data_IF_576240390799
#
_entry.id   IF_576240390799
#
_cell.length_a   1.000
_cell.length_b   1.000
_cell.length_c   1.000
_cell.angle_alpha   90.00
_cell.angle_beta   90.00
_cell.angle_gamma   90.00
#
_symmetry.space_group_name_H-M   'P 1'
#
loop_
_entity.id
_entity.type
_entity.pdbx_description
1 polymer ?
#
# COMPACT_ATOMS: atom_id res chain seq x y z
N UNK A 1 17.45 17.96 -2.04
CA UNK A 1 17.18 17.00 -1.27
C UNK A 1 17.88 16.58 -0.16
N UNK A 2 17.65 16.82 1.33
CA UNK A 2 18.48 16.24 2.27
C UNK A 2 18.33 15.16 2.62
N UNK A 3 19.19 14.10 2.23
CA UNK A 3 19.07 12.74 3.04
C UNK A 3 19.04 12.17 4.00
N UNK A 4 19.24 13.73 5.32
CA UNK A 4 19.19 13.36 6.57
C UNK A 4 17.81 14.03 7.12
N UNK A 5 16.96 14.47 6.65
CA UNK A 5 15.52 14.80 6.91
C UNK A 5 14.80 13.25 7.28
N UNK A 6 14.08 13.20 8.80
CA UNK A 6 13.24 12.11 9.15
C UNK A 6 12.40 12.00 8.67
N UNK A 7 11.60 12.26 7.81
CA UNK A 7 10.83 11.65 6.56
C UNK A 7 10.99 12.53 5.58
N UNK A 8 11.85 11.59 4.68
CA UNK A 8 12.14 11.81 3.65
C UNK A 8 11.17 12.46 2.36
N UNK A 9 11.37 13.75 1.44
CA UNK A 9 10.32 14.00 0.81
C UNK A 9 10.53 14.96 -0.64
N UNK A 10 10.33 15.30 -1.37
CA UNK A 10 10.03 16.11 -2.50
C UNK A 10 9.07 17.32 -2.74
N UNK A 11 8.33 17.66 -2.02
CA UNK A 11 7.36 18.25 -1.16
C UNK A 11 7.69 19.79 -0.20
N UNK A 12 9.13 19.84 -0.27
CA UNK A 12 9.78 20.65 0.40
C UNK A 12 9.17 21.13 1.83
N UNK A 13 9.18 19.90 2.55
CA UNK A 13 8.14 19.47 3.79
C UNK A 13 9.16 20.62 4.55
N UNK A 14 10.70 20.77 4.71
CA UNK A 14 11.04 21.47 5.52
C UNK A 14 11.29 23.42 5.80
N UNK A 15 10.09 23.75 4.18
CA UNK A 15 9.80 25.15 4.30
C UNK A 15 8.69 25.17 4.97
N UNK A 16 8.13 24.30 5.24
CA UNK A 16 6.25 24.48 5.95
C UNK A 16 6.70 24.03 7.51
N UNK A 17 7.30 24.84 8.22
CA UNK A 17 7.13 24.19 9.78
C UNK A 17 5.84 23.96 10.34
N UNK A 18 4.85 24.26 9.88
CA UNK A 18 3.66 23.93 10.61
C UNK A 18 3.69 22.34 10.04
N UNK A 19 3.52 22.91 9.47
CA UNK A 19 3.38 20.71 8.64
C UNK A 19 4.21 19.63 9.20
N UNK A 20 5.42 20.33 8.79
CA UNK A 20 6.30 19.77 9.13
C UNK A 20 6.27 18.89 10.47
N UNK A 21 6.13 19.78 11.57
CA UNK A 21 5.70 19.33 12.99
C UNK A 21 4.55 18.69 13.11
N UNK A 22 3.55 18.84 12.49
CA UNK A 22 2.31 18.03 12.63
C UNK A 22 2.51 16.74 12.34
N UNK A 23 2.88 16.57 10.81
CA UNK A 23 3.49 15.06 10.75
C UNK A 23 4.36 14.74 11.29
N UNK A 24 5.40 15.08 12.25
CA UNK A 24 6.32 14.61 12.99
C UNK A 24 5.70 14.30 14.46
N UNK A 25 4.67 14.61 14.87
CA UNK A 25 3.88 14.66 16.23
C UNK A 25 3.15 13.55 15.63
N UNK A 26 2.34 13.30 14.70
CA UNK A 26 1.33 11.87 14.47
C UNK A 26 2.92 10.65 13.77
N UNK A 27 4.01 10.69 13.41
CA UNK A 27 4.91 9.66 13.07
C UNK A 27 5.02 8.65 14.52
N UNK A 28 5.15 9.33 16.20
CA UNK A 28 5.14 8.29 16.96
C UNK A 28 3.73 7.36 16.75
N UNK A 29 2.72 7.60 16.80
CA UNK A 29 1.38 6.86 16.80
C UNK A 29 1.42 5.93 15.60
N UNK A 30 1.73 6.50 14.53
CA UNK A 30 2.00 5.67 13.24
C UNK A 30 3.37 4.40 13.63
N UNK A 31 4.42 4.45 14.48
CA UNK A 31 5.12 3.63 14.75
C UNK A 31 4.79 2.99 15.93
N UNK A 32 3.65 3.13 16.25
CA UNK A 32 2.89 2.14 17.62
C UNK A 32 2.32 1.36 16.77
N UNK A 33 1.21 1.53 15.74
CA UNK A 33 0.57 0.84 15.10
C UNK A 33 1.70 0.08 14.46
N UNK A 34 2.60 0.08 13.80
CA UNK A 34 3.24 -0.54 12.73
C UNK A 34 4.15 -1.62 14.20
N UNK A 35 4.67 -1.35 14.95
CA UNK A 35 5.13 -2.33 15.94
C UNK A 35 3.98 -3.12 16.76
N UNK A 36 2.61 -2.57 16.65
CA UNK A 36 1.38 -3.55 16.94
C UNK A 36 1.10 -4.37 15.54
N UNK A 37 0.94 -3.72 14.92
CA UNK A 37 0.16 -4.32 13.60
C UNK A 37 0.65 -4.64 12.43
N UNK A 38 1.95 -4.48 12.45
CA UNK A 38 3.03 -4.70 11.25
C UNK A 38 3.78 -6.56 11.46
N UNK A 39 4.35 -6.60 10.77
CA UNK A 39 5.09 -8.42 10.70
C UNK A 39 4.97 -8.44 12.28
N UNK A 40 4.47 -9.75 12.37
CA UNK A 40 4.69 -9.66 14.04
C UNK A 40 6.07 -10.88 14.42
N UNK A 41 6.84 -10.18 15.18
CA UNK A 41 7.85 -10.90 15.25
C UNK A 41 9.19 -10.58 14.38
N UNK A 42 8.92 -9.61 13.76
CA UNK A 42 10.05 -9.25 12.96
C UNK A 42 10.29 -8.08 12.52
N UNK A 43 10.34 -7.15 13.68
CA UNK A 43 10.67 -6.07 14.46
C UNK A 43 11.97 -5.72 14.45
N UNK A 44 12.60 -6.86 14.78
CA UNK A 44 14.17 -6.44 14.93
C UNK A 44 15.23 -6.69 13.93
N UNK A 45 14.54 -7.60 12.56
CA UNK A 45 15.40 -8.39 11.60
C UNK A 45 15.60 -7.55 10.84
N UNK A 46 17.02 -8.17 10.00
CA UNK A 46 17.47 -6.94 8.95
C UNK A 46 16.92 -7.62 7.79
N UNK A 47 16.06 -6.72 6.93
CA UNK A 47 15.35 -6.79 5.72
C UNK A 47 16.14 -6.55 5.11
N UNK A 48 16.12 -6.99 3.60
CA UNK A 48 16.83 -6.06 2.08
C UNK A 48 15.66 -5.75 1.82
N UNK A 49 15.56 -4.25 1.78
CA UNK A 49 14.10 -3.40 1.34
C UNK A 49 15.01 -2.51 0.26
N UNK A 50 13.75 -2.34 -0.50
CA UNK A 50 13.73 -0.97 -1.69
C UNK A 50 13.24 -0.28 -0.48
N UNK A 51 13.48 1.25 -0.53
CA UNK A 51 12.92 2.64 -0.17
C UNK A 51 13.31 3.31 -1.42
N UNK A 52 11.94 4.08 -1.65
CA UNK A 52 12.27 4.89 -2.37
C UNK A 52 13.16 6.35 -1.63
N UNK A 53 14.47 7.18 -2.34
CA UNK A 53 14.69 8.40 -1.84
C UNK A 53 14.26 9.73 -2.66
N UNK A 54 13.93 9.21 -3.88
CA UNK A 54 13.85 9.99 -5.02
C UNK A 54 12.54 9.70 -5.89
N UNK A 55 11.94 10.72 -6.82
CA UNK A 55 11.08 10.40 -7.54
C UNK A 55 11.73 10.25 -9.13
N UNK A 56 12.73 10.50 -9.21
CA UNK A 56 13.95 10.06 -10.98
C UNK A 56 14.07 8.44 -10.55
N UNK A 57 14.58 7.85 -11.56
CA UNK A 57 14.77 6.61 -12.08
C UNK A 57 15.79 6.14 -10.98
N UNK A 58 17.08 7.11 -10.70
CA UNK A 58 17.84 6.97 -10.37
C UNK A 58 18.08 6.47 -8.61
N UNK A 59 17.30 7.41 -8.11
CA UNK A 59 16.93 7.24 -6.64
C UNK A 59 15.71 6.62 -6.16
N UNK A 60 14.55 6.04 -7.02
CA UNK A 60 13.64 5.61 -6.93
C UNK A 60 13.79 3.84 -5.72
N UNK A 61 14.93 3.54 -6.71
CA UNK A 61 15.21 2.25 -6.24
C UNK A 61 17.13 1.91 -5.26
N UNK A 62 16.48 2.38 -3.77
CA UNK A 62 17.31 2.54 -3.25
C UNK A 62 17.44 0.78 -2.48
N UNK A 63 18.26 -0.36 -2.24
CA UNK A 63 18.12 -1.26 -1.74
C UNK A 63 19.34 -1.41 -0.60
N UNK A 64 19.42 -1.63 0.44
CA UNK A 64 19.94 -2.08 1.80
C UNK A 64 19.36 -2.82 3.07
N UNK A 65 19.82 -3.45 3.96
CA UNK A 65 18.98 -4.33 5.20
C UNK A 65 18.40 -3.55 6.02
N UNK A 66 17.53 -2.92 5.98
CA UNK A 66 17.40 -2.07 7.48
C UNK A 66 16.09 -2.89 8.01
N UNK A 67 16.04 -2.32 9.50
CA UNK A 67 15.06 -2.87 10.21
C UNK A 67 13.81 -2.30 9.87
N UNK A 68 12.43 -2.51 9.94
CA UNK A 68 11.49 -2.51 9.33
C UNK A 68 10.71 -1.15 9.93
N UNK A 69 10.66 -1.12 11.71
CA UNK A 69 10.37 -0.03 12.26
C UNK A 69 11.63 1.51 12.18
N UNK A 70 12.56 1.18 11.16
CA UNK A 70 13.77 2.12 11.04
C UNK A 70 13.78 2.69 8.82
N UNK A 71 12.80 1.89 8.28
CA UNK A 71 12.08 1.93 7.38
C UNK A 71 11.84 3.91 7.03
N UNK A 72 12.17 4.28 6.13
CA UNK A 72 12.29 5.52 5.84
C UNK A 72 11.15 6.03 4.87
N UNK A 73 9.98 6.09 5.75
CA UNK A 73 8.55 6.38 4.96
C UNK A 73 8.53 7.87 4.48
N UNK A 74 8.49 8.12 3.44
CA UNK A 74 8.67 9.21 2.63
C UNK A 74 7.53 9.86 1.50
N UNK A 75 7.35 10.98 1.61
CA UNK A 75 6.68 11.62 0.88
C UNK A 75 6.78 12.04 -0.29
N UNK A 76 6.19 11.34 -1.62
CA UNK A 76 6.56 11.37 -2.72
C UNK A 76 5.65 12.02 -4.03
N UNK A 77 5.77 12.68 -4.26
CA UNK A 77 4.85 13.24 -5.40
C UNK A 77 5.09 12.72 -6.57
N UNK A 78 4.73 13.27 -8.43
CA UNK A 78 5.57 13.01 -9.22
C UNK A 78 4.91 14.62 -9.34
N UNK A 79 6.42 14.89 -10.51
CA UNK A 79 7.00 16.48 -10.62
C UNK A 79 5.67 17.13 -11.13
N UNK A 80 5.84 18.41 -10.74
CA UNK A 80 4.56 19.07 -11.11
C UNK A 80 4.24 19.49 -12.58
N UNK A 81 3.28 19.58 -13.84
CA UNK A 81 2.89 19.92 -14.69
C UNK A 81 3.18 21.79 -14.73
N UNK A 82 3.70 22.38 -15.54
CA UNK A 82 3.23 23.54 -15.25
C UNK A 82 2.08 24.32 -15.50
N UNK A 83 1.55 23.79 -16.73
CA UNK A 83 0.11 24.19 -16.88
C UNK A 83 -0.84 23.18 -16.91
N UNK A 84 -0.93 22.69 -15.93
CA UNK A 84 -1.89 21.21 -15.59
C UNK A 84 -3.01 21.61 -15.81
N UNK A 85 -4.31 20.89 -16.27
CA UNK A 85 -5.30 21.02 -16.85
C UNK A 85 -6.35 20.09 -16.00
N UNK A 86 -7.83 20.05 -15.37
CA UNK A 86 -8.56 19.08 -15.00
C UNK A 86 -8.51 18.36 -16.74
N UNK A 87 -8.70 16.92 -16.79
CA UNK A 87 -9.16 16.27 -18.03
C UNK A 87 -10.01 15.89 -18.30
N UNK A 88 -11.54 16.05 -17.38
CA UNK A 88 -12.82 15.24 -17.74
C UNK A 88 -13.88 16.13 -16.59
N UNK A 89 -14.90 16.16 -16.92
CA UNK A 89 -16.25 16.91 -16.28
C UNK A 89 -16.63 18.23 -16.98
N UNK A 90 -17.26 19.06 -15.89
CA UNK A 90 -17.82 20.30 -15.81
C UNK A 90 -16.62 21.31 -15.91
N UNK A 91 -15.19 20.84 -15.28
CA UNK A 91 -14.24 21.59 -15.40
C UNK A 91 -13.01 21.16 -16.17
N UNK A 92 -13.45 20.38 -17.51
CA UNK A 92 -12.64 19.98 -18.63
C UNK A 92 -11.70 21.36 -18.84
N UNK A 93 -10.53 21.30 -18.83
CA UNK A 93 -9.46 22.56 -19.89
C UNK A 93 -9.64 23.89 -18.70
N UNK A 94 -9.85 24.02 -17.56
CA UNK A 94 -9.87 24.49 -16.43
C UNK A 94 -8.42 24.36 -15.88
N UNK A 95 -7.57 25.27 -15.32
CA UNK A 95 -6.48 24.87 -14.69
C UNK A 95 -6.80 23.88 -13.33
N UNK A 96 -5.37 23.12 -13.23
CA UNK A 96 -5.70 21.96 -12.36
C UNK A 96 -5.72 22.69 -10.94
N UNK A 97 -6.78 21.76 -9.92
CA UNK A 97 -6.25 22.37 -8.48
C UNK A 97 -5.10 22.45 -7.78
N UNK A 98 -4.77 23.33 -7.10
CA UNK A 98 -3.53 23.34 -6.37
C UNK A 98 -4.32 22.76 -4.95
N UNK A 99 -5.08 23.58 -4.16
CA UNK A 99 -5.59 23.60 -3.09
C UNK A 99 -7.34 23.30 -3.49
N UNK A 100 -7.66 22.06 -2.11
CA UNK A 100 -8.89 22.00 -2.99
C UNK A 100 -10.32 23.01 -2.34
N UNK A 101 -10.93 23.09 -4.02
CA UNK A 101 -12.25 23.67 -3.84
C UNK A 101 -12.75 23.81 -2.56
N UNK A 102 -13.66 24.83 -1.67
CA UNK A 102 -14.57 24.50 -1.01
C UNK A 102 -15.97 23.80 -0.98
N UNK A 103 -16.48 23.75 -2.34
CA UNK A 103 -17.86 22.69 -2.88
C UNK A 103 -17.02 21.32 -2.92
N UNK A 104 -15.72 20.68 -2.67
CA UNK A 104 -15.94 19.41 -3.08
C UNK A 104 -14.85 19.25 -1.75
N UNK A 105 -14.46 19.74 -1.33
CA UNK A 105 -13.86 19.10 0.25
C UNK A 105 -14.35 18.15 1.01
N UNK A 106 -15.73 17.84 1.01
CA UNK A 106 -16.30 17.05 1.61
C UNK A 106 -16.29 15.77 0.90
N UNK A 107 -16.28 15.73 -0.04
CA UNK A 107 -16.23 14.40 -1.02
C UNK A 107 -14.45 13.66 -1.29
N UNK A 108 -14.06 14.79 -1.40
CA UNK A 108 -12.72 14.31 -1.77
C UNK A 108 -12.08 13.93 -0.53
N UNK A 109 -11.94 14.44 0.33
CA UNK A 109 -11.99 14.58 2.05
C UNK A 109 -11.69 12.59 2.33
N UNK A 110 -13.60 12.49 2.09
CA UNK A 110 -14.25 10.91 2.03
C UNK A 110 -13.47 9.95 1.18
N UNK A 111 -13.23 10.59 -0.27
CA UNK A 111 -12.08 9.68 -1.53
C UNK A 111 -10.79 9.74 -0.84
N UNK A 112 -10.28 10.28 -0.01
CA UNK A 112 -8.61 10.34 0.30
C UNK A 112 -8.19 9.16 1.92
N UNK A 113 -9.81 9.33 2.75
CA UNK A 113 -9.75 8.37 4.00
C UNK A 113 -9.72 7.33 3.06
N UNK A 114 -10.83 6.82 2.41
CA UNK A 114 -11.20 5.49 1.61
C UNK A 114 -10.01 4.92 1.52
N UNK A 115 -9.17 5.60 0.34
CA UNK A 115 -8.32 4.75 -0.16
C UNK A 115 -6.91 4.64 0.88
N UNK A 116 -7.20 6.40 1.76
CA UNK A 116 -6.06 5.93 2.80
C UNK A 116 -6.37 4.51 3.62
N UNK A 117 -7.36 3.95 4.05
CA UNK A 117 -7.64 3.28 5.04
C UNK A 117 -7.53 1.68 4.45
N UNK A 118 -7.53 1.15 3.21
CA UNK A 118 -6.83 0.28 2.62
C UNK A 118 -5.61 -0.29 2.87
N UNK A 119 -4.88 0.64 3.28
CA UNK A 119 -3.25 0.04 3.01
C UNK A 119 -2.67 -0.09 4.67
N UNK A 120 -2.96 0.48 6.14
CA UNK A 120 -2.59 -0.08 6.90
C UNK A 120 -3.63 -1.49 6.70
N UNK A 121 -4.89 -1.70 6.52
CA UNK A 121 -5.71 -2.93 6.59
C UNK A 121 -5.01 -3.97 5.72
N UNK A 122 -4.11 -3.35 4.81
CA UNK A 122 -3.79 -5.14 3.93
C UNK A 122 -2.36 -5.57 4.60
N UNK A 123 -1.72 -4.56 5.63
CA UNK A 123 -0.41 -4.66 6.67
C UNK A 123 -1.06 -5.44 7.52
N UNK A 124 -2.47 -5.10 8.54
CA UNK A 124 -3.07 -6.01 9.39
C UNK A 124 -3.43 -7.26 9.09
N UNK A 125 -4.57 -7.37 7.53
CA UNK A 125 -4.71 -8.80 7.00
C UNK A 125 -3.52 -9.60 7.25
N UNK A 126 -2.14 -8.92 6.59
CA UNK A 126 -0.78 -9.97 6.66
C UNK A 126 0.20 -10.02 7.57
N UNK A 127 0.28 -9.32 8.60
CA UNK A 127 0.89 -9.61 10.01
C UNK A 127 1.42 -10.81 10.04
N UNK A 128 0.77 -12.07 10.18
CA UNK A 128 1.04 -13.37 10.76
C UNK A 128 1.97 -14.05 9.47
N UNK A 129 1.86 -13.77 8.53
CA UNK A 129 2.40 -14.76 7.25
C UNK A 129 3.99 -14.92 7.41
N UNK A 130 4.53 -13.91 8.09
CA UNK A 130 5.82 -14.10 7.89
C UNK A 130 6.56 -15.29 9.05
N UNK A 131 5.49 -16.11 9.69
CA UNK A 131 5.80 -17.11 10.61
C UNK A 131 5.80 -18.32 9.89
N UNK A 132 5.17 -18.30 8.70
CA UNK A 132 4.97 -19.75 7.80
C UNK A 132 5.46 -19.37 6.39
N UNK A 133 6.66 -18.43 5.74
CA UNK A 133 6.67 -18.12 4.91
C UNK A 133 7.38 -19.35 3.97
N UNK A 134 7.09 -19.27 2.46
CA UNK A 134 7.64 -20.64 1.78
C UNK A 134 9.09 -20.75 1.63
N UNK A 135 9.62 -19.37 1.79
CA UNK A 135 11.47 -19.06 1.50
C UNK A 135 11.58 -17.72 1.80
N UNK A 136 12.56 -17.40 2.17
CA UNK A 136 13.31 -15.92 2.75
C UNK A 136 13.03 -15.09 1.29
N UNK A 137 13.22 -15.45 0.18
CA UNK A 137 12.76 -14.77 -0.81
C UNK A 137 11.11 -14.23 -0.81
N UNK A 138 10.10 -14.93 -0.70
CA UNK A 138 9.09 -14.66 -0.25
C UNK A 138 8.54 -13.65 0.78
N UNK A 139 9.18 -14.53 2.21
CA UNK A 139 9.29 -13.43 3.20
C UNK A 139 9.92 -11.87 3.32
N UNK A 140 10.99 -11.76 2.55
CA UNK A 140 11.35 -10.29 1.86
C UNK A 140 10.30 -9.55 0.88
N UNK A 141 9.46 -9.83 0.05
CA UNK A 141 8.31 -9.74 -0.99
C UNK A 141 7.25 -9.57 0.17
N UNK A 142 6.91 -9.90 0.93
CA UNK A 142 5.61 -9.70 1.88
C UNK A 142 6.26 -8.22 2.51
N UNK A 143 7.44 -8.66 3.58
CA UNK A 143 8.19 -7.21 3.87
C UNK A 143 7.66 -6.00 2.85
N UNK A 144 8.53 -6.38 1.78
CA UNK A 144 8.32 -5.22 0.65
C UNK A 144 7.01 -4.54 0.47
N UNK A 145 6.23 -5.68 0.26
CA UNK A 145 4.79 -4.96 0.00
C UNK A 145 4.09 -4.30 1.52
N UNK A 146 4.31 -4.91 2.54
CA UNK A 146 3.88 -4.26 3.76
C UNK A 146 4.90 -2.72 4.02
N UNK A 147 5.77 -2.38 3.79
CA UNK A 147 6.71 -1.29 3.69
C UNK A 147 6.31 -0.37 3.32
N UNK A 148 5.72 -0.65 2.11
CA UNK A 148 5.13 0.27 0.60
C UNK A 148 3.62 0.14 1.07
N UNK A 149 2.65 -0.24 1.57
CA UNK A 149 1.32 0.06 2.21
C UNK A 149 1.43 1.07 3.30
N UNK A 150 2.37 0.62 4.35
CA UNK A 150 3.12 1.67 5.47
C UNK A 150 3.38 2.97 4.77
N UNK A 151 3.99 3.25 3.49
CA UNK A 151 4.36 3.91 2.88
C UNK A 151 2.88 4.93 2.10
N UNK A 152 1.94 3.92 1.62
CA UNK A 152 0.76 4.12 0.83
C UNK A 152 0.04 5.30 2.33
N UNK A 153 -0.20 4.75 2.98
CA UNK A 153 -1.05 5.77 3.98
C UNK A 153 -0.09 6.67 4.65
N UNK A 154 1.13 7.13 4.59
CA UNK A 154 1.74 8.22 4.66
C UNK A 154 1.54 8.97 3.85
N UNK A 155 0.67 8.59 2.35
CA UNK A 155 0.52 9.74 1.52
C UNK A 155 -0.29 10.08 1.14
N UNK A 156 -1.39 9.41 1.65
CA UNK A 156 -2.69 9.78 2.11
C UNK A 156 -2.37 11.06 3.55
N UNK A 157 -2.01 10.55 3.82
CA UNK A 157 -1.81 11.30 5.78
C UNK A 157 -1.31 12.84 5.59
N UNK A 158 -0.77 12.47 4.72
CA UNK A 158 0.38 14.46 3.97
C UNK A 158 -0.84 15.09 3.45
N UNK A 159 -1.68 14.17 2.40
CA UNK A 159 -2.61 15.47 1.78
C UNK A 159 -3.56 15.59 3.07
N UNK A 160 -4.15 14.77 3.90
CA UNK A 160 -5.37 15.29 4.73
C UNK A 160 -5.00 16.08 5.77
N UNK A 161 -3.22 16.05 5.80
CA UNK A 161 -2.80 17.33 7.04
C UNK A 161 -2.67 18.73 6.40
N UNK A 162 -2.23 18.65 4.48
CA UNK A 162 -1.73 19.73 4.15
C UNK A 162 -2.81 20.69 3.78
N UNK A 163 -4.51 19.40 3.54
CA UNK A 163 -5.31 20.35 2.67
C UNK A 163 -6.47 20.48 3.08
N UNK A 164 -6.67 19.56 4.59
CA UNK A 164 -7.58 19.37 4.77
C UNK A 164 -7.77 19.98 6.72
N UNK A 165 -6.60 20.16 7.04
CA UNK A 165 -6.82 21.11 8.23
C UNK A 165 -6.85 20.51 9.22
N UNK A 166 -7.69 21.18 10.49
CA UNK A 166 -8.15 20.06 11.62
C UNK A 166 -8.84 18.46 11.10
N UNK A 167 -9.87 18.72 10.26
CA UNK A 167 -10.76 17.81 9.89
C UNK A 167 -9.53 16.81 9.02
N UNK A 168 -8.33 16.83 8.56
CA UNK A 168 -7.53 16.33 7.96
C UNK A 168 -6.70 15.57 8.91
N UNK A 169 -6.55 16.35 9.70
CA UNK A 169 -5.42 15.26 11.38
C UNK A 169 -6.41 14.26 12.38
N UNK A 170 -7.80 14.93 12.44
CA UNK A 170 -8.96 14.05 12.82
C UNK A 170 -8.92 12.36 12.30
N UNK A 171 -8.82 12.82 10.66
CA UNK A 171 -9.57 11.82 9.79
C UNK A 171 -7.60 10.71 9.82
N UNK A 172 -6.69 11.34 9.98
CA UNK A 172 -4.99 10.76 10.25
C UNK A 172 -4.88 9.61 11.33
N UNK A 173 -5.41 9.95 12.57
CA UNK A 173 -5.60 9.80 13.92
C UNK A 173 -6.78 8.66 13.67
N UNK A 174 -7.91 8.72 13.50
CA UNK A 174 -9.04 7.80 12.83
C UNK A 174 -8.48 5.98 12.26
N UNK A 175 -8.05 6.97 11.08
CA UNK A 175 -6.92 5.80 10.24
C UNK A 175 -5.93 4.90 10.99
N UNK A 176 -5.49 5.04 12.33
CA UNK A 176 -4.60 4.03 13.45
C UNK A 176 -5.57 3.53 14.11
N UNK A 177 -6.60 4.08 14.47
CA UNK A 177 -7.53 3.40 15.21
C UNK A 177 -8.91 2.56 14.58
N UNK A 178 -8.83 2.41 13.67
CA UNK A 178 -9.49 1.36 12.76
C UNK A 178 -8.52 0.31 12.87
N UNK A 179 -9.04 -1.28 12.65
CA UNK A 179 -8.42 -1.86 12.55
C UNK A 179 -9.23 -3.67 11.63
N UNK A 180 -8.59 -4.60 10.89
CA UNK A 180 -9.21 -5.30 10.07
C UNK A 180 -9.40 -6.23 10.97
N UNK A 181 -10.85 -6.24 10.62
CA UNK A 181 -11.69 -7.76 11.38
C UNK A 181 -12.04 -6.77 12.96
N UNK A 182 -11.73 -6.29 13.61
CA UNK A 182 -12.09 -5.40 14.74
C UNK A 182 -13.92 -5.13 14.58
N UNK A 183 -14.59 -5.78 16.14
CA UNK A 183 -15.74 -5.25 16.22
C UNK A 183 -16.42 -4.59 16.16
N UNK A 184 -15.68 -3.60 16.93
CA UNK A 184 -16.59 -1.78 17.08
C UNK A 184 -15.69 -0.84 16.21
N UNK A 185 -14.42 -1.25 15.73
CA UNK A 185 -13.75 -0.23 14.41
C UNK A 185 -13.28 -1.25 13.58
N UNK A 186 -13.87 -1.78 12.81
CA UNK A 186 -13.76 -2.29 11.66
C UNK A 186 -12.83 -1.61 10.80
N UNK A 187 -12.39 -2.00 9.69
CA UNK A 187 -11.81 -1.12 8.44
C UNK A 187 -13.45 -0.74 7.07
N UNK A 188 -12.82 0.32 7.04
CA UNK A 188 -14.22 0.75 5.66
C UNK A 188 -15.14 -0.43 4.54
N UNK A 189 -13.99 -0.94 3.66
CA UNK A 189 -14.41 -1.96 3.10
C UNK A 189 -14.41 -3.28 3.58
N UNK A 190 -15.19 -4.16 3.20
CA UNK A 190 -15.19 -5.49 3.53
C UNK A 190 -13.94 -6.43 3.26
N UNK A 191 -13.91 -6.33 2.15
CA UNK A 191 -12.24 -7.18 1.67
C UNK A 191 -11.08 -6.81 2.03
N UNK A 192 -10.97 -5.98 3.12
CA UNK A 192 -10.00 -5.27 4.16
C UNK A 192 -10.20 -5.96 5.35
N UNK A 193 -11.47 -6.37 6.00
CA UNK A 193 -11.41 -6.99 7.04
C UNK A 193 -11.78 -8.74 6.66
N UNK A 194 -11.68 -9.48 5.48
CA UNK A 194 -10.94 -10.50 5.84
C UNK A 194 -10.14 -11.42 6.02
N UNK A 195 -9.94 -12.44 6.56
CA UNK A 195 -8.75 -12.87 6.99
C UNK A 195 -8.16 -13.25 5.69
N UNK A 196 -6.68 -13.15 5.80
CA UNK A 196 -5.45 -13.22 4.92
C UNK A 196 -4.25 -14.03 5.61
N UNK A 197 -4.80 -15.12 6.48
CA UNK A 197 -4.42 -16.06 7.40
C UNK A 197 -3.36 -17.08 6.56
N UNK A 198 -3.04 -17.30 5.41
CA UNK A 198 -2.57 -18.43 4.20
C UNK A 198 -1.77 -17.11 3.09
N UNK A 199 -0.59 -18.22 2.81
CA UNK A 199 -0.21 -17.64 1.46
C UNK A 199 -0.64 -17.45 0.13
N UNK A 200 -1.50 -18.70 0.07
CA UNK A 200 -2.32 -18.50 -1.28
C UNK A 200 -3.55 -17.44 -1.31
N UNK A 201 -3.41 -17.08 -0.36
CA UNK A 201 -4.72 -16.07 0.24
C UNK A 201 -3.89 -14.56 -0.23
N UNK A 202 -2.86 -14.90 0.31
CA UNK A 202 -1.59 -13.14 0.12
C UNK A 202 -1.29 -13.46 -1.32
N UNK A 203 -1.00 -14.51 -1.92
CA UNK A 203 -0.89 -14.18 -3.18
C UNK A 203 -2.12 -13.78 -4.49
N UNK A 204 -3.42 -14.74 -3.80
CA UNK A 204 -4.22 -14.06 -4.96
C UNK A 204 -5.14 -12.70 -4.43
N UNK A 205 -4.92 -11.92 -2.78
CA UNK A 205 -4.97 -10.94 -2.41
C UNK A 205 -3.94 -9.85 -3.47
N UNK A 206 -2.87 -9.82 -3.17
CA UNK A 206 -2.06 -9.33 -4.09
C UNK A 206 -2.04 -8.84 -5.67
N UNK A 207 -2.95 -10.19 -6.12
CA UNK A 207 -2.54 -10.33 -7.42
C UNK A 207 -4.32 -9.68 -8.12
N UNK A 208 -4.95 -9.66 -7.14
CA UNK A 208 -6.69 -9.26 -7.28
C UNK A 208 -7.00 -8.23 -6.63
N UNK A 209 -7.01 -7.67 -5.03
CA UNK A 209 -7.44 -6.37 -4.35
C UNK A 209 -5.97 -5.30 -4.53
N UNK A 210 -5.49 -5.75 -4.37
CA UNK A 210 -4.40 -4.67 -4.99
C UNK A 210 -4.54 -4.06 -6.44
N UNK A 211 -5.40 -5.29 -7.01
CA UNK A 211 -5.28 -4.52 -8.58
C UNK A 211 -6.18 -3.60 -8.35
N UNK A 212 -7.72 -3.80 -7.87
CA UNK A 212 -8.38 -2.88 -7.83
C UNK A 212 -7.58 -1.44 -7.29
N UNK A 213 -7.01 -1.22 -6.01
CA UNK A 213 -5.70 -0.59 -5.67
C UNK A 213 -5.43 0.30 -6.99
N UNK A 214 -4.75 -0.62 -8.04
CA UNK A 214 -3.87 0.21 -9.40
C UNK A 214 -4.79 0.68 -9.93
N UNK A 215 -6.81 0.11 -9.76
CA UNK A 215 -7.93 1.09 -10.65
C UNK A 215 -8.21 2.35 -9.83
N UNK A 216 -8.28 2.33 -8.85
CA UNK A 216 -8.37 3.15 -7.80
C UNK A 216 -7.26 4.35 -8.11
N UNK A 217 -6.36 4.12 -7.74
CA UNK A 217 -5.06 5.01 -7.80
C UNK A 217 -4.96 5.57 -9.51
N UNK A 218 -4.92 4.65 -10.15
CA UNK A 218 -5.25 5.23 -11.97
C UNK A 218 -6.25 6.21 -12.27
N UNK A 219 -8.01 5.99 -11.01
CA UNK A 219 -8.72 7.06 -11.85
C UNK A 219 -8.34 8.14 -10.99
N UNK A 220 -8.01 8.20 -9.57
CA UNK A 220 -7.60 9.26 -8.67
C UNK A 220 -6.04 10.16 -9.73
N UNK A 221 -5.53 9.35 -10.38
CA UNK A 221 -4.54 9.75 -11.05
C UNK A 221 -5.01 10.79 -11.82
N UNK A 222 -5.89 10.88 -12.13
CA UNK A 222 -6.94 12.15 -13.51
C UNK A 222 -7.34 12.98 -12.81
N UNK A 223 -7.52 13.19 -11.10
CA UNK A 223 -8.03 13.98 -10.60
C UNK A 223 -7.66 15.51 -10.77
N UNK A 224 -9.07 16.31 -10.96
CA UNK A 224 -8.93 18.19 -11.22
C UNK A 224 -7.49 18.38 -9.78
N UNK A 225 -7.45 17.35 -8.65
CA UNK A 225 -6.79 17.85 -7.85
C UNK A 225 -5.82 17.79 -7.67
N UNK A 226 -4.85 17.66 -8.41
CA UNK A 226 -3.13 17.67 -8.85
C UNK A 226 -2.27 17.35 -7.85
N UNK A 227 -2.05 17.68 -6.29
CA UNK A 227 -1.88 16.76 -5.35
C UNK A 227 -1.87 15.53 -5.03
N UNK A 228 -3.48 15.20 -5.37
CA UNK A 228 -3.50 13.52 -5.32
C UNK A 228 -3.31 13.11 -6.38
N UNK A 229 -3.57 13.94 -7.71
CA UNK A 229 -3.20 13.22 -8.93
C UNK A 229 -1.65 12.67 -8.92
N UNK A 230 -0.82 13.62 -8.54
CA UNK A 230 0.80 13.12 -8.70
C UNK A 230 1.50 12.40 -7.54
N UNK A 231 0.48 12.27 -6.18
CA UNK A 231 0.37 10.89 -5.27
C UNK A 231 0.10 9.88 -5.95
N UNK A 232 -1.02 9.83 -6.14
CA UNK A 232 -1.42 8.21 -7.34
C UNK A 232 -0.63 7.77 -8.27
N UNK A 233 -0.26 8.82 -8.94
CA UNK A 233 0.84 8.38 -10.08
C UNK A 233 2.34 7.90 -9.65
N UNK A 234 2.29 7.64 -8.46
CA UNK A 234 3.68 7.40 -7.65
C UNK A 234 3.41 6.70 -7.19
N UNK A 235 2.36 6.40 -6.18
CA UNK A 235 1.93 4.86 -5.75
C UNK A 235 1.93 3.79 -7.11
N UNK A 236 1.46 4.23 -8.20
CA UNK A 236 1.25 3.29 -8.96
C UNK A 236 2.41 2.61 -9.17
N UNK A 237 3.68 3.01 -9.46
CA UNK A 237 4.81 2.97 -9.49
C UNK A 237 5.22 1.25 -8.53
N UNK A 238 4.76 1.83 -7.40
CA UNK A 238 4.71 0.96 -6.59
C UNK A 238 3.94 -0.46 -6.50
N UNK A 239 2.80 -0.13 -6.51
CA UNK A 239 1.32 -0.97 -7.06
C UNK A 239 1.86 -2.51 -7.85
N UNK A 240 2.71 -1.67 -9.20
CA UNK A 240 3.14 -2.65 -9.75
C UNK A 240 4.13 -3.86 -9.60
N UNK A 241 4.90 -3.51 -8.17
CA UNK A 241 5.39 -4.85 -7.17
C UNK A 241 4.85 -5.89 -6.49
N UNK A 242 3.88 -5.20 -6.16
CA UNK A 242 2.50 -6.25 -5.51
C UNK A 242 2.34 -7.14 -6.46
N UNK A 243 1.23 -6.63 -7.92
CA UNK A 243 0.89 -7.05 -8.43
C UNK A 243 1.52 -8.27 -8.85
N UNK A 244 3.05 -7.93 -9.12
CA UNK A 244 3.84 -9.15 -9.62
C UNK A 244 3.88 -10.00 -8.28
N UNK A 245 3.84 -9.44 -7.01
CA UNK A 245 4.21 -10.37 -6.03
C UNK A 245 3.03 -11.73 -6.57
N UNK A 246 1.89 -10.70 -6.00
CA UNK A 246 0.98 -12.04 -6.42
C UNK A 246 0.46 -12.76 -7.71
N UNK A 247 0.77 -12.70 -8.76
CA UNK A 247 1.00 -12.60 -10.33
C UNK A 247 1.89 -14.11 -10.64
N UNK A 248 2.80 -13.67 -10.13
CA UNK A 248 4.30 -14.75 -10.08
C UNK A 248 3.89 -15.44 -8.71
N UNK A 249 3.92 -15.58 -7.59
CA UNK A 249 3.17 -16.39 -6.60
C UNK A 249 2.02 -17.61 -6.79
N UNK A 250 0.97 -16.73 -7.49
CA UNK A 250 0.07 -18.09 -8.30
C UNK A 250 0.69 -18.47 -8.87
N UNK A 251 1.65 -18.02 -10.00
CA UNK A 251 2.40 -18.67 -11.23
C UNK A 251 3.27 -20.19 -10.79
N UNK A 252 4.04 -19.85 -9.67
CA UNK A 252 4.76 -20.79 -9.08
C UNK A 252 4.24 -22.10 -8.34
N UNK A 253 2.86 -21.70 -7.79
CA UNK A 253 2.16 -22.22 -6.77
C UNK A 253 1.55 -23.28 -8.39
N UNK A 254 0.85 -22.92 -9.23
CA UNK A 254 0.54 -23.87 -10.61
C UNK A 254 1.62 -24.68 -10.93
N UNK A 255 2.88 -23.52 -11.07
CA UNK A 255 3.72 -24.64 -12.02
C UNK A 255 4.14 -26.01 -11.06
N UNK A 256 4.25 -25.25 -9.45
CA UNK A 256 4.66 -27.07 -8.87
C UNK A 256 3.57 -28.09 -8.58
N UNK A 257 2.53 -27.65 -8.51
CA UNK A 257 1.17 -28.55 -8.46
C UNK A 257 1.40 -29.29 -10.01
N UNK A 258 1.83 -28.28 -11.45
CA UNK A 258 1.69 -29.61 -12.42
C UNK A 258 3.05 -30.07 -12.39
N UNK A 259 4.14 -30.15 -11.56
CA UNK A 259 4.89 -31.35 -11.50
C UNK A 259 4.79 -32.39 -10.88
N UNK A 260 3.98 -32.01 -9.66
CA UNK A 260 3.55 -32.78 -8.83
C UNK A 260 3.14 -33.57 -9.58
N UNK A 261 1.64 -33.73 -10.14
CA UNK A 261 0.71 -34.05 -11.12
C UNK A 261 1.14 -35.25 -12.49
N UNK A 262 2.85 -34.75 -12.68
CA UNK A 262 3.80 -35.67 -13.65
C UNK A 262 4.12 -36.66 -12.63
N UNK A 263 4.94 -36.04 -11.51
CA UNK A 263 5.68 -37.26 -10.48
C UNK A 263 4.89 -38.00 -9.97
N UNK A 264 3.02 -38.21 -9.64
CA UNK A 264 2.51 -38.91 -9.37
C UNK A 264 2.14 -39.62 -10.18
N UNK A 265 1.77 -41.58 -9.68
CA UNK A 265 1.07 -41.67 -10.35
C UNK A 265 -0.30 -41.94 -11.63
N UNK A 266 -1.13 -41.39 -10.12
CA UNK A 266 -2.70 -40.89 -10.58
C UNK A 266 -2.41 -39.89 -10.74
N UNK A 267 -1.98 -38.63 -10.94
CA UNK A 267 -1.81 -37.57 -11.24
C UNK A 267 -2.68 -36.59 -10.24
N UNK A 268 -2.52 -36.94 -8.95
CA UNK A 268 -2.74 -35.82 -8.19
C UNK A 268 -1.59 -35.64 -7.22
N UNK A 269 -1.42 -34.35 -6.97
CA UNK A 269 -0.46 -33.68 -6.39
C UNK A 269 -0.80 -33.29 -4.75
N UNK A 270 -2.09 -34.36 -3.99
CA UNK A 270 -1.79 -34.33 -3.10
C UNK A 270 -1.57 -35.40 -2.31
N UNK A 271 -0.98 -36.26 -3.34
CA UNK A 271 -0.43 -37.35 -2.52
C UNK A 271 0.79 -37.08 -2.61
N UNK A 272 1.57 -35.61 -2.94
CA UNK A 272 2.60 -35.36 -2.40
C UNK A 272 2.74 -33.92 -2.26
N UNK A 273 1.56 -33.73 -0.99
CA UNK A 273 1.47 -32.56 -0.28
C UNK A 273 1.37 -31.18 -1.65
N UNK A 274 0.94 -31.18 -2.31
CA UNK A 274 0.83 -29.85 -3.37
C UNK A 274 -0.34 -29.81 -3.51
N UNK A 275 -0.73 -28.41 -3.17
CA UNK A 275 -1.82 -27.73 -3.87
C UNK A 275 -2.97 -28.18 -5.12
N UNK A 276 -3.79 -28.81 -5.07
CA UNK A 276 -4.38 -28.98 -6.24
C UNK A 276 -4.98 -28.03 -6.86
N UNK A 277 -5.16 -28.22 -8.43
CA UNK A 277 -5.39 -26.88 -9.34
C UNK A 277 -7.05 -26.66 -9.14
N UNK A 278 -8.03 -27.73 -8.62
CA UNK A 278 -9.23 -27.13 -8.04
C UNK A 278 -9.48 -26.47 -6.84
N UNK A 279 -8.24 -26.32 -6.07
CA UNK A 279 -8.15 -25.98 -4.64
C UNK A 279 -7.37 -24.16 -5.03
N UNK A 280 -6.57 -24.38 -6.03
CA UNK A 280 -6.15 -23.38 -6.28
C UNK A 280 -7.13 -22.39 -7.20
N UNK A 281 -7.83 -23.02 -8.22
CA UNK A 281 -9.10 -22.59 -8.61
C UNK A 281 -10.00 -21.85 -7.54
N UNK A 282 -10.30 -22.21 -6.71
CA UNK A 282 -11.27 -21.78 -5.11
C UNK A 282 -11.10 -20.35 -4.95
N UNK A 283 -9.59 -20.56 -4.45
CA UNK A 283 -9.23 -19.23 -4.06
C UNK A 283 -9.15 -18.00 -4.85
N UNK A 284 -9.04 -18.15 -6.19
CA UNK A 284 -9.12 -17.49 -7.00
C UNK A 284 -10.47 -16.87 -7.23
N UNK A 285 -11.14 -17.76 -7.50
CA UNK A 285 -12.29 -17.51 -7.23
C UNK A 285 -12.83 -16.75 -6.41
N UNK A 286 -12.72 -17.10 -4.99
CA UNK A 286 -12.51 -16.04 -3.93
C UNK A 286 -12.45 -14.80 -3.87
N UNK A 287 -11.00 -14.43 -4.25
CA UNK A 287 -10.48 -12.89 -4.41
C UNK A 287 -11.16 -12.29 -5.58
N UNK A 288 -11.50 -12.62 -6.64
CA UNK A 288 -11.84 -12.05 -7.75
C UNK A 288 -12.97 -11.32 -7.91
N UNK A 289 -13.91 -12.23 -6.91
CA UNK A 289 -15.39 -12.45 -6.89
C UNK A 289 -16.01 -11.14 -5.44
N UNK A 290 -15.13 -11.35 -4.38
CA UNK A 290 -15.41 -10.84 -3.46
C UNK A 290 -15.16 -9.28 -3.49
#
# INVERSE_FOLDING_TARGET
MQLYERIPNNVNLSEDKRLQRALENWLPNYLNWWREMGPDGFQQKDVYLRTAISVEPDGWAHFDYIKMPDYRWGIFLKPAEKDAQVGFGDNYGQPAYQEVPGEFRNSLRRIIVTQGDTEPASVEQQRELGKTCPSLYDLRNLFQVNVEEGRHLWAMVYLLHRYFGRDGRDEAEELLQRRSGDSDKPRILEAFNQPCDDWLNFYCFTMFTDRDGKYQLAALAESGFEPLARTCQFMLTEEAHHLFVGETGVGRVVKRTAQLMKEDKDGDARNLDGIPLDIIQKYINFWFSY
#
